data_IF_099091364186
#
_entry.id   IF_099091364186
#
_cell.length_a   1.000
_cell.length_b   1.000
_cell.length_c   1.000
_cell.angle_alpha   90.00
_cell.angle_beta   90.00
_cell.angle_gamma   90.00
#
_symmetry.space_group_name_H-M   'P 1'
#
loop_
_entity.id
_entity.type
_entity.pdbx_description
1 polymer ?
#
# COMPACT_ATOMS: atom_id res chain seq x y z
N UNK A 1 22.11 -22.10 1.93
CA UNK A 1 22.48 -22.27 3.79
C UNK A 1 21.64 -21.40 3.86
N UNK A 2 20.34 -21.31 4.27
CA UNK A 2 19.87 -20.17 4.82
C UNK A 2 19.97 -20.22 6.36
N UNK A 3 20.80 -18.77 6.43
CA UNK A 3 21.23 -18.28 8.00
C UNK A 3 19.67 -17.26 8.34
N UNK A 4 19.09 -18.11 8.71
CA UNK A 4 18.31 -17.67 9.86
C UNK A 4 18.84 -17.33 10.62
N UNK A 5 19.55 -16.46 10.94
CA UNK A 5 19.97 -15.90 12.60
C UNK A 5 20.99 -14.74 11.93
N UNK A 6 19.68 -13.55 12.92
CA UNK A 6 20.53 -12.10 13.19
C UNK A 6 19.48 -11.51 14.12
N UNK A 7 19.64 -11.33 14.91
CA UNK A 7 19.35 -10.54 16.11
C UNK A 7 18.82 -9.21 15.51
N UNK A 8 17.68 -8.61 15.61
CA UNK A 8 17.09 -7.79 14.94
C UNK A 8 18.15 -6.34 16.01
N UNK A 9 18.86 -5.56 14.96
CA UNK A 9 20.05 -4.38 15.12
C UNK A 9 18.72 -3.68 16.12
N UNK A 10 19.54 -2.87 17.15
CA UNK A 10 18.44 -2.08 17.55
C UNK A 10 18.65 -0.82 16.54
N UNK A 11 19.54 -0.36 15.78
CA UNK A 11 19.28 0.77 14.79
C UNK A 11 18.40 0.44 13.91
N UNK A 12 18.34 -0.45 13.52
CA UNK A 12 17.21 -1.17 12.47
C UNK A 12 15.97 -0.89 13.20
N UNK A 13 15.69 -1.10 14.24
CA UNK A 13 14.59 -1.67 15.26
C UNK A 13 13.45 0.01 15.25
N UNK A 14 14.97 0.94 15.73
CA UNK A 14 14.42 2.42 15.74
C UNK A 14 14.01 3.05 14.31
N UNK A 15 14.87 2.88 13.18
CA UNK A 15 14.67 3.45 11.71
C UNK A 15 13.45 2.65 11.65
N UNK A 16 12.99 1.56 12.22
CA UNK A 16 11.38 1.20 11.55
C UNK A 16 10.38 1.64 12.03
N UNK A 17 10.95 2.02 13.76
CA UNK A 17 9.44 2.42 14.40
C UNK A 17 9.45 4.16 14.09
N UNK A 18 10.51 4.60 13.73
CA UNK A 18 10.16 6.27 13.19
C UNK A 18 9.20 6.06 11.95
N UNK A 19 9.91 4.92 11.08
CA UNK A 19 9.50 5.48 10.03
C UNK A 19 8.14 4.76 9.78
N UNK A 20 7.50 3.81 10.82
CA UNK A 20 6.42 3.15 10.98
C UNK A 20 5.30 4.53 11.48
N UNK A 21 6.08 5.35 12.24
CA UNK A 21 5.03 6.88 12.92
C UNK A 21 5.02 7.50 11.75
N UNK A 22 5.87 7.75 10.89
CA UNK A 22 6.08 8.77 10.08
C UNK A 22 4.93 8.40 8.59
N UNK A 23 5.19 6.71 8.43
CA UNK A 23 3.77 6.31 7.55
C UNK A 23 2.08 6.87 8.42
N UNK A 24 2.19 6.38 9.39
CA UNK A 24 1.07 6.78 10.26
C UNK A 24 0.40 8.14 10.45
N UNK A 25 1.27 9.21 10.24
CA UNK A 25 0.79 10.36 10.26
C UNK A 25 0.71 11.19 8.90
N UNK A 26 1.23 10.15 8.03
CA UNK A 26 0.89 10.72 6.54
C UNK A 26 -0.51 10.11 6.48
N UNK A 27 -0.92 8.85 6.71
CA UNK A 27 -1.94 8.33 6.81
C UNK A 27 -3.26 9.34 6.75
N UNK A 28 -3.17 9.88 7.92
CA UNK A 28 -4.21 11.12 7.99
C UNK A 28 -4.56 12.08 7.06
N UNK A 29 -3.37 12.30 6.08
CA UNK A 29 -3.76 13.14 4.99
C UNK A 29 -4.40 12.57 3.86
N UNK A 30 -5.42 11.04 4.04
CA UNK A 30 -6.22 10.39 2.85
C UNK A 30 -7.20 10.90 2.29
N UNK A 31 -7.37 11.29 1.04
CA UNK A 31 -8.75 11.56 0.18
C UNK A 31 -9.36 11.08 -0.70
N UNK A 32 -10.85 10.56 -0.94
CA UNK A 32 -11.34 9.77 -1.75
C UNK A 32 -10.68 10.15 -3.21
N UNK A 33 -10.51 9.69 -4.06
CA UNK A 33 -10.41 10.20 -5.93
C UNK A 33 -11.57 10.01 -6.49
N UNK A 34 -11.81 11.45 -6.89
CA UNK A 34 -13.14 11.70 -7.80
C UNK A 34 -13.49 10.44 -8.70
N UNK A 35 -13.13 9.29 -9.28
CA UNK A 35 -13.90 8.29 -9.95
C UNK A 35 -14.17 7.15 -9.07
N UNK A 36 -13.68 7.20 -7.52
CA UNK A 36 -13.70 5.70 -6.77
C UNK A 36 -14.41 6.30 -5.85
N UNK A 37 -15.81 5.20 -4.95
CA UNK A 37 -16.32 5.38 -4.15
C UNK A 37 -15.76 5.96 -2.81
N UNK A 38 -16.63 6.52 -1.39
CA UNK A 38 -15.56 7.51 -0.64
C UNK A 38 -14.86 6.33 0.64
N UNK A 39 -14.48 5.36 0.70
CA UNK A 39 -14.27 3.93 1.22
C UNK A 39 -13.27 3.84 0.61
N UNK A 40 -13.07 4.15 -0.13
CA UNK A 40 -11.60 3.31 -1.51
C UNK A 40 -10.66 5.16 -1.20
N UNK A 41 -9.92 5.34 -0.66
CA UNK A 41 -9.32 6.28 -0.22
C UNK A 41 -7.67 6.31 -0.26
N UNK A 42 -6.68 6.95 -0.81
CA UNK A 42 -5.76 7.73 -1.16
C UNK A 42 -5.46 8.11 -0.47
N UNK A 43 -3.87 8.10 -0.16
CA UNK A 43 -3.12 8.37 1.08
C UNK A 43 -1.79 8.48 0.68
N UNK A 44 -0.51 8.63 0.97
CA UNK A 44 1.28 9.18 0.95
C UNK A 44 1.83 8.15 2.00
N UNK A 45 1.27 7.48 2.83
CA UNK A 45 1.90 6.91 3.84
C UNK A 45 2.60 5.70 3.33
N UNK A 46 2.70 5.00 2.07
CA UNK A 46 3.22 3.86 1.86
C UNK A 46 4.80 4.43 1.24
N UNK A 47 4.82 5.90 1.19
CA UNK A 47 6.13 6.27 0.80
C UNK A 47 7.54 6.30 2.14
N UNK A 48 6.93 6.38 3.72
CA UNK A 48 8.32 5.70 4.62
C UNK A 48 8.25 4.49 4.37
N UNK A 49 7.32 3.39 4.25
CA UNK A 49 7.83 2.03 4.11
C UNK A 49 8.68 1.88 2.85
N UNK A 50 8.34 2.19 2.09
CA UNK A 50 9.30 2.42 0.71
C UNK A 50 10.85 2.94 0.57
N UNK A 51 10.69 3.79 1.05
CA UNK A 51 12.30 4.28 1.85
C UNK A 51 12.90 3.33 2.85
N UNK A 52 12.01 2.30 3.89
CA UNK A 52 11.96 1.41 4.81
C UNK A 52 12.57 0.32 4.05
N UNK A 53 11.81 -0.26 3.10
CA UNK A 53 12.48 -1.24 2.11
C UNK A 53 13.60 -0.87 1.22
N UNK A 54 13.64 0.12 0.97
CA UNK A 54 15.21 0.40 0.00
C UNK A 54 15.85 0.55 1.13
N UNK A 55 16.26 1.02 2.26
CA UNK A 55 16.86 1.06 3.09
C UNK A 55 17.39 -0.48 3.94
N UNK A 56 16.41 -0.61 4.71
CA UNK A 56 16.52 -2.30 5.27
C UNK A 56 16.16 -3.39 4.97
N UNK A 57 15.61 -3.49 3.52
CA UNK A 57 15.14 -4.79 3.03
C UNK A 57 13.71 -4.44 2.58
N UNK A 58 12.94 -5.81 1.98
CA UNK A 58 11.65 -5.74 1.74
C UNK A 58 10.36 -6.17 3.29
N UNK A 59 11.55 -6.75 3.76
CA UNK A 59 10.30 -7.39 5.42
C UNK A 59 10.28 -6.16 6.00
N UNK A 60 11.68 -5.19 6.27
CA UNK A 60 11.05 -3.85 6.82
C UNK A 60 10.43 -2.92 6.36
N UNK A 61 9.90 -2.80 5.03
CA UNK A 61 8.76 -1.97 4.51
C UNK A 61 7.83 -3.06 4.61
N UNK A 62 7.19 -4.13 4.38
CA UNK A 62 6.06 -4.84 5.10
C UNK A 62 6.11 -4.56 6.58
N UNK A 63 6.99 -4.22 7.51
CA UNK A 63 6.91 -4.24 9.11
C UNK A 63 6.56 -2.58 9.31
N UNK A 64 7.12 -1.78 8.50
CA UNK A 64 6.20 -0.15 8.47
C UNK A 64 4.86 -0.41 8.41
N UNK A 65 4.60 -0.86 7.03
CA UNK A 65 3.39 -1.26 6.53
C UNK A 65 2.29 -1.74 7.56
N UNK A 66 2.70 -3.23 8.15
CA UNK A 66 2.08 -3.33 9.81
C UNK A 66 1.82 -2.43 10.62
N UNK A 67 2.68 -2.02 11.10
CA UNK A 67 2.64 -0.97 12.11
C UNK A 67 1.58 0.21 12.00
N UNK A 68 2.02 0.81 10.75
CA UNK A 68 0.86 2.07 10.21
C UNK A 68 -0.62 1.54 11.00
N UNK A 69 -0.71 0.60 9.91
CA UNK A 69 -2.17 -0.24 9.80
C UNK A 69 -2.98 -0.62 11.37
N UNK A 70 -1.76 -1.21 12.26
CA UNK A 70 -2.12 -1.39 13.78
C UNK A 70 -2.58 0.29 14.33
N UNK A 71 -1.50 1.10 14.30
CA UNK A 71 -1.82 2.69 14.98
C UNK A 71 -2.96 3.20 13.96
N UNK A 72 -3.44 2.91 13.29
CA UNK A 72 -4.32 3.79 12.01
C UNK A 72 -5.79 3.08 12.91
N UNK A 73 -6.22 1.98 13.01
CA UNK A 73 -7.16 0.95 13.35
C UNK A 73 -6.79 1.41 15.27
N UNK A 74 -5.79 1.50 15.99
CA UNK A 74 -6.12 1.73 17.44
C UNK A 74 -6.04 3.36 17.69
N UNK A 75 -6.29 4.26 17.05
CA UNK A 75 -5.82 5.37 17.55
C UNK A 75 -7.53 6.26 16.70
N UNK A 76 -7.37 5.86 15.80
CA UNK A 76 -8.33 6.75 14.70
C UNK A 76 -9.36 6.14 14.32
N UNK A 77 -9.18 4.74 14.32
CA UNK A 77 -10.36 4.00 14.26
C UNK A 77 -10.91 3.02 13.01
N UNK A 78 -12.00 2.44 12.75
CA UNK A 78 -11.92 2.15 11.01
C UNK A 78 -13.64 2.69 10.97
N UNK A 79 -14.09 2.58 9.84
CA UNK A 79 -15.23 3.21 8.91
C UNK A 79 -15.44 2.38 8.23
N UNK A 80 -14.64 0.80 7.89
CA UNK A 80 -15.15 0.33 7.83
C UNK A 80 -14.72 -1.47 7.83
N UNK A 81 -14.88 -1.83 9.36
CA UNK A 81 -15.27 -2.56 10.06
C UNK A 81 -13.21 -3.63 9.78
N UNK A 82 -12.05 -2.73 10.18
CA UNK A 82 -10.85 -2.78 9.51
C UNK A 82 -10.38 -3.55 8.42
N UNK A 83 -11.42 -3.82 7.28
CA UNK A 83 -11.46 -4.16 5.92
C UNK A 83 -10.75 -3.31 5.11
N UNK A 84 -10.96 -2.11 5.71
CA UNK A 84 -10.14 -0.87 4.79
C UNK A 84 -8.46 -0.76 4.89
N UNK A 85 -8.16 -0.96 6.35
CA UNK A 85 -6.88 -1.44 6.86
C UNK A 85 -5.90 -2.58 6.55
N UNK A 86 -7.26 -3.35 6.27
CA UNK A 86 -6.21 -4.61 5.84
C UNK A 86 -5.83 -4.47 4.50
N UNK A 87 -6.66 -4.15 3.66
CA UNK A 87 -6.53 -3.54 2.05
C UNK A 87 -5.47 -2.72 1.97
N UNK A 88 -5.57 -1.84 2.87
CA UNK A 88 -4.20 -0.93 2.57
C UNK A 88 -3.07 -1.63 3.10
N UNK A 89 -2.86 -2.52 4.18
CA UNK A 89 -1.64 -3.30 4.81
C UNK A 89 -1.56 -4.26 3.54
N UNK A 90 -2.37 -5.13 2.52
CA UNK A 90 -2.00 -5.70 1.60
C UNK A 90 -1.63 -5.33 0.72
N UNK A 91 -2.00 -4.03 0.18
CA UNK A 91 -1.48 -3.76 -1.08
C UNK A 91 -0.47 -2.92 -0.65
N UNK A 92 0.01 -2.34 0.14
CA UNK A 92 1.08 -1.37 0.48
C UNK A 92 1.96 -2.47 0.27
N UNK A 93 1.82 -3.66 1.53
CA UNK A 93 2.91 -4.44 1.66
C UNK A 93 3.67 -5.28 0.52
N UNK A 94 2.61 -5.55 -0.80
CA UNK A 94 3.21 -5.74 -1.78
C UNK A 94 3.97 -5.10 -2.86
N UNK A 95 3.62 -3.64 -2.82
CA UNK A 95 4.24 -3.04 -3.38
C UNK A 95 5.33 -2.58 -3.02
N UNK A 96 5.40 -2.44 -2.01
CA UNK A 96 6.88 -1.57 -0.94
C UNK A 96 7.71 -3.56 -1.12
N UNK A 97 7.50 -4.51 -0.95
CA UNK A 97 7.90 -5.46 -0.71
C UNK A 97 8.46 -6.31 -2.63
N UNK A 98 7.73 -6.28 -3.19
CA UNK A 98 8.31 -6.33 -4.56
C UNK A 98 9.09 -5.27 -5.01
N UNK A 99 9.34 -3.72 -4.62
CA UNK A 99 9.63 -2.92 -4.72
C UNK A 99 11.68 -3.23 -4.34
N UNK A 100 11.14 -3.00 -2.99
CA UNK A 100 12.25 -3.48 -1.77
C UNK A 100 12.88 -4.47 -2.39
N UNK A 101 12.46 -5.39 -3.17
CA UNK A 101 13.12 -7.21 -3.33
C UNK A 101 14.20 -6.80 -4.44
N UNK A 102 13.50 -6.48 -5.58
CA UNK A 102 14.32 -5.74 -6.98
C UNK A 102 15.42 -4.98 -6.50
N UNK A 103 14.73 -3.76 -6.03
CA UNK A 103 15.93 -2.74 -5.70
C UNK A 103 17.30 -3.66 -4.98
N UNK A 104 17.40 -4.10 -3.47
CA UNK A 104 17.76 -4.95 -2.87
C UNK A 104 18.81 -5.83 -4.13
N UNK A 105 18.76 -6.40 -5.00
CA UNK A 105 19.64 -6.79 -5.70
C UNK A 105 20.40 -6.50 -6.30
N UNK A 106 20.32 -5.09 -6.52
CA UNK A 106 21.44 -4.35 -7.57
C UNK A 106 20.90 -3.05 -6.85
N UNK A 107 21.59 -2.18 -6.01
CA UNK A 107 21.50 -1.24 -5.38
C UNK A 107 21.39 -0.08 -6.61
N UNK A 108 20.55 0.41 -7.15
CA UNK A 108 21.15 1.14 -7.96
C UNK A 108 19.91 2.24 -8.51
N UNK A 109 19.89 3.58 -9.20
CA UNK A 109 18.77 4.48 -9.50
C UNK A 109 17.58 3.57 -10.34
N UNK A 110 18.41 2.94 -11.33
CA UNK A 110 17.96 1.69 -12.64
C UNK A 110 16.94 0.64 -11.58
N UNK A 111 17.53 -0.02 -10.79
CA UNK A 111 16.93 -0.76 -10.08
C UNK A 111 15.94 -0.71 -9.24
N UNK A 112 15.78 0.91 -8.49
CA UNK A 112 14.67 1.57 -7.64
C UNK A 112 13.58 1.95 -9.12
N UNK A 113 13.78 2.70 -9.70
CA UNK A 113 12.40 2.64 -11.23
C UNK A 113 12.09 1.54 -11.78
N UNK A 114 12.91 0.74 -12.28
CA UNK A 114 11.70 -0.46 -12.33
C UNK A 114 11.30 -1.51 -11.53
N UNK A 115 12.50 -1.40 -10.10
CA UNK A 115 11.51 -2.17 -8.85
C UNK A 115 9.92 -1.61 -9.06
N UNK A 116 9.78 -0.40 -8.35
CA UNK A 116 8.87 0.72 -8.39
C UNK A 116 7.23 0.52 -9.57
N UNK A 117 7.70 -0.08 -10.95
CA UNK A 117 7.06 0.05 -11.85
C UNK A 117 6.83 -1.35 -11.71
N UNK A 118 7.26 -2.29 -11.41
CA UNK A 118 6.94 -3.76 -11.50
C UNK A 118 6.09 -4.17 -10.01
N UNK A 119 6.28 -3.28 -9.03
CA UNK A 119 5.81 -3.16 -7.80
C UNK A 119 4.05 -2.35 -8.18
N UNK A 120 4.22 -2.09 -8.79
CA UNK A 120 3.02 -0.84 -9.15
C UNK A 120 1.78 -2.05 -9.99
N UNK A 121 2.38 -2.55 -11.04
CA UNK A 121 2.04 -3.77 -11.77
C UNK A 121 1.42 -4.67 -11.08
N UNK A 122 2.37 -5.04 -9.96
CA UNK A 122 2.17 -6.59 -9.17
C UNK A 122 0.90 -6.31 -8.70
N UNK A 123 1.36 -4.76 -7.40
CA UNK A 123 0.21 -4.78 -6.72
C UNK A 123 -1.35 -4.53 -7.05
N UNK A 124 -1.32 -4.11 -8.47
CA UNK A 124 -2.07 -3.52 -9.11
C UNK A 124 -3.46 -4.84 -9.31
N UNK A 125 -2.31 -5.19 -10.40
CA UNK A 125 -3.13 -7.13 -9.88
C UNK A 125 -3.46 -7.84 -9.01
N UNK A 126 -2.98 -8.37 -8.10
CA UNK A 126 -3.50 -8.98 -6.80
C UNK A 126 -4.62 -8.03 -5.91
N UNK A 127 -3.97 -6.85 -5.79
CA UNK A 127 -5.24 -5.62 -4.88
C UNK A 127 -6.93 -6.28 -5.96
N UNK A 128 -6.35 -6.32 -7.59
CA UNK A 128 -8.01 -6.47 -7.71
C UNK A 128 -8.36 -7.73 -7.89
N UNK A 129 -7.57 -8.50 -7.45
CA UNK A 129 -7.87 -10.33 -7.60
C UNK A 129 -8.22 -10.21 -6.04
N UNK A 130 -7.56 -10.04 -4.94
CA UNK A 130 -8.10 -10.04 -3.64
C UNK A 130 -9.60 -9.14 -2.93
N UNK A 131 -9.49 -8.01 -4.34
CA UNK A 131 -10.79 -7.24 -4.17
C UNK A 131 -11.89 -7.85 -4.72
N UNK A 132 -11.61 -8.78 -5.74
CA UNK A 132 -12.96 -9.52 -6.22
C UNK A 132 -13.39 -10.94 -5.04
N UNK A 133 -12.22 -11.04 -4.78
CA UNK A 133 -13.09 -12.76 -4.08
C UNK A 133 -12.55 -12.75 -2.73
N UNK A 134 -12.17 -11.39 -1.89
CA UNK A 134 -12.23 -11.73 -0.51
C UNK A 134 -12.41 -10.38 -0.35
N UNK A 135 -11.70 -8.75 -0.09
CA UNK A 135 -12.05 -7.79 0.24
C UNK A 135 -13.54 -7.28 0.03
N UNK A 136 -13.97 -7.09 -0.98
CA UNK A 136 -15.10 -6.43 -1.27
C UNK A 136 -16.71 -8.01 -0.80
N UNK A 137 -16.30 -8.57 -0.76
CA UNK A 137 -17.54 -9.92 -0.42
C UNK A 137 -17.44 -10.04 1.40
N UNK A 138 -16.07 -10.09 1.35
CA UNK A 138 -16.33 -10.27 3.27
C UNK A 138 -16.73 -8.40 4.09
N UNK A 139 -16.12 -7.23 3.58
CA UNK A 139 -16.81 -6.07 3.67
C UNK A 139 -18.56 -6.11 3.61
N UNK A 140 -19.16 -6.56 2.32
CA UNK A 140 -20.58 -6.74 2.31
C UNK A 140 -20.63 -7.81 3.78
N UNK A 141 -20.41 -8.54 3.81
CA UNK A 141 -20.59 -9.73 5.35
C UNK A 141 -20.78 -8.98 6.25
N UNK A 142 -19.41 -8.32 6.30
CA UNK A 142 -19.87 -7.52 7.99
C UNK A 142 -20.57 -6.74 7.85
N UNK A 143 -21.04 -5.27 6.98
CA UNK A 143 -22.52 -4.83 7.50
C UNK A 143 -23.47 -5.48 6.68
N UNK A 144 -23.72 -7.03 6.40
CA UNK A 144 -25.37 -7.30 6.38
C UNK A 144 -25.37 -7.19 4.83
N UNK A 145 -24.82 -6.47 4.06
CA UNK A 145 -25.16 -5.88 2.52
C UNK A 145 -24.51 -6.84 1.54
N UNK A 146 -25.49 -7.13 0.04
CA UNK A 146 -25.24 -7.30 -1.03
C UNK A 146 -23.49 -5.89 -1.60
N UNK A 147 -23.31 -7.61 -2.23
CA UNK A 147 -21.82 -6.65 -2.87
C UNK A 147 -22.21 -5.65 -4.05
N UNK A 148 -23.75 -5.73 -4.79
CA UNK A 148 -24.30 -5.23 -5.34
C UNK A 148 -24.60 -3.46 -4.62
N UNK A 149 -24.54 -2.94 -3.23
CA UNK A 149 -24.40 -1.97 -3.28
C UNK A 149 -23.02 -1.41 -3.17
N UNK A 150 -21.80 -2.07 -3.26
CA UNK A 150 -20.61 -1.06 -3.74
C UNK A 150 -20.99 -0.52 -5.24
N UNK A 151 -20.78 -1.82 -6.05
CA UNK A 151 -21.33 -1.10 -7.38
C UNK A 151 -22.13 -0.09 -7.65
N UNK A 152 -23.10 -0.09 -6.72
CA UNK A 152 -24.40 1.46 -6.98
C UNK A 152 -23.22 2.20 -6.21
N UNK A 153 -22.54 2.45 -4.90
CA UNK A 153 -21.58 3.44 -4.81
C UNK A 153 -20.75 3.58 -6.25
N UNK A 154 -20.20 2.70 -6.76
CA UNK A 154 -19.11 3.05 -7.68
C UNK A 154 -19.70 3.77 -9.08
N UNK A 155 -21.10 3.18 -9.68
CA UNK A 155 -22.11 3.80 -10.50
C UNK A 155 -21.92 5.29 -9.93
N UNK A 156 -22.24 5.86 -9.33
CA UNK A 156 -22.60 7.37 -8.45
C UNK A 156 -21.09 8.22 -9.22
N UNK A 157 -20.31 8.10 -9.39
CA UNK A 157 -18.88 8.30 -9.12
C UNK A 157 -18.42 8.19 -10.65
N UNK A 158 -18.65 7.01 -11.05
CA UNK A 158 -18.00 6.03 -12.38
C UNK A 158 -18.53 6.00 -13.65
N UNK A 159 -19.29 6.24 -14.59
CA UNK A 159 -19.97 5.82 -15.49
C UNK A 159 -19.98 4.67 -16.15
N UNK A 160 -18.16 4.26 -16.13
CA UNK A 160 -18.29 2.77 -16.49
C UNK A 160 -18.25 1.40 -15.75
N UNK A 161 -18.84 1.35 -14.41
CA UNK A 161 -19.49 0.84 -13.77
C UNK A 161 -20.64 0.38 -13.61
N UNK A 162 -20.63 -0.75 -14.29
CA UNK A 162 -22.37 -1.07 -14.42
C UNK A 162 -22.52 -2.80 -13.54
N UNK A 163 -21.66 -3.09 -13.48
CA UNK A 163 -21.73 -4.51 -12.38
C UNK A 163 -20.32 -5.13 -11.72
N UNK A 164 -20.40 -5.66 -10.91
CA UNK A 164 -19.51 -6.37 -10.31
C UNK A 164 -18.16 -6.18 -10.37
N UNK A 165 -17.95 -6.97 -12.15
CA UNK A 165 -16.67 -7.13 -12.77
C UNK A 165 -16.63 -5.82 -12.95
N UNK A 166 -16.76 -4.94 -14.02
CA UNK A 166 -17.01 -3.36 -13.80
C UNK A 166 -16.43 -2.57 -13.11
N UNK A 167 -16.27 -2.80 -11.95
CA UNK A 167 -15.98 -2.29 -10.54
C UNK A 167 -15.06 -2.03 -9.82
N UNK A 168 -14.68 -3.82 -10.33
CA UNK A 168 -12.97 -3.91 -10.05
C UNK A 168 -12.21 -3.52 -11.11
N UNK A 169 -12.69 -3.45 -12.39
CA UNK A 169 -11.93 -3.25 -13.58
C UNK A 169 -11.72 -1.61 -13.94
N UNK A 170 -12.89 -1.04 -13.39
CA UNK A 170 -12.72 0.45 -13.95
C UNK A 170 -12.47 1.27 -12.31
N UNK A 171 -12.96 0.79 -11.54
CA UNK A 171 -12.67 1.12 -10.48
C UNK A 171 -11.25 0.71 -9.56
N UNK A 172 -11.54 -0.42 -8.94
CA UNK A 172 -9.96 -0.75 -7.89
C UNK A 172 -8.91 -0.95 -8.80
N UNK A 173 -8.97 -1.29 -10.14
CA UNK A 173 -7.84 -1.43 -10.78
C UNK A 173 -6.90 -0.04 -10.96
N UNK A 174 -7.47 0.95 -11.38
CA UNK A 174 -7.13 2.21 -12.09
C UNK A 174 -6.64 2.68 -10.61
N UNK A 175 -7.32 2.66 -9.90
CA UNK A 175 -7.20 3.26 -8.22
C UNK A 175 -5.77 2.96 -7.68
N UNK A 176 -6.13 1.56 -7.83
CA UNK A 176 -4.87 1.06 -7.22
C UNK A 176 -3.19 1.48 -8.21
N UNK A 177 -3.61 1.31 -9.26
CA UNK A 177 -2.24 2.09 -10.27
C UNK A 177 -2.05 3.37 -10.00
N UNK A 178 -2.67 4.33 -10.01
CA UNK A 178 -2.96 5.60 -9.52
C UNK A 178 -1.98 6.27 -8.18
N UNK A 179 -2.54 5.01 -7.19
CA UNK A 179 -1.69 5.11 -6.15
C UNK A 179 -0.50 4.75 -6.14
N UNK A 180 0.08 3.83 -6.74
CA UNK A 180 1.67 3.44 -6.94
C UNK A 180 2.12 3.89 -7.94
N UNK A 181 1.50 4.33 -8.62
CA UNK A 181 2.50 5.76 -9.69
C UNK A 181 2.95 7.14 -8.52
N UNK A 182 1.79 7.74 -8.05
CA UNK A 182 1.54 8.65 -7.38
C UNK A 182 2.65 8.80 -6.14
N UNK A 183 2.87 7.10 -5.18
CA UNK A 183 3.83 7.16 -4.16
C UNK A 183 4.93 6.58 -4.93
N UNK A 184 5.40 5.78 -6.26
CA UNK A 184 6.54 5.62 -6.67
C UNK A 184 7.28 7.36 -6.93
N UNK A 185 6.69 8.16 -7.76
CA UNK A 185 6.53 9.57 -8.56
C UNK A 185 7.26 10.78 -7.13
N UNK A 186 6.42 10.40 -6.25
CA UNK A 186 6.99 10.99 -4.65
C UNK A 186 8.40 10.67 -4.13
N UNK A 187 8.42 9.15 -3.95
CA UNK A 187 9.76 8.64 -3.69
C UNK A 187 10.60 8.36 -4.44
N UNK A 188 11.18 9.10 -5.73
CA UNK A 188 12.03 9.53 -6.76
C UNK A 188 13.14 10.09 -5.90
N UNK A 189 12.85 11.52 -5.89
CA UNK A 189 13.27 12.73 -5.38
C UNK A 189 13.90 12.41 -4.26
N UNK A 190 12.97 11.46 -2.98
CA UNK A 190 13.43 11.65 -1.76
C UNK A 190 14.59 10.29 -1.80
N UNK A 191 14.16 9.42 -2.19
CA UNK A 191 15.33 8.12 -2.69
C UNK A 191 16.93 8.64 -2.69
N UNK A 192 17.13 9.67 -3.75
CA UNK A 192 18.40 10.71 -3.70
C UNK A 192 18.90 11.46 -2.54
N UNK A 193 17.80 11.73 -1.67
CA UNK A 193 18.40 12.35 -0.73
C UNK A 193 18.82 11.48 0.52
N UNK A 194 17.99 10.69 0.52
CA UNK A 194 18.13 9.32 1.92
C UNK A 194 19.08 8.78 1.71
N UNK A 195 19.50 8.12 0.42
CA UNK A 195 20.38 6.92 0.02
C UNK A 195 21.77 6.91 0.61
N UNK A 196 22.46 7.81 0.56
CA UNK A 196 23.24 8.41 1.33
C UNK A 196 23.63 8.10 3.20
N UNK A 197 22.48 8.49 3.37
CA UNK A 197 22.35 8.16 5.07
C UNK A 197 21.82 6.97 5.07
N UNK A 198 20.99 6.36 4.33
CA UNK A 198 20.86 4.94 4.40
C UNK A 198 21.82 4.03 3.92
N UNK A 199 22.87 4.04 2.91
CA UNK A 199 23.97 3.27 3.08
C UNK A 199 24.97 3.67 3.87
N UNK A 200 25.43 4.11 5.34
CA UNK A 200 25.78 4.87 6.15
C UNK A 200 25.42 4.05 7.49
#
# INVERSE_FOLDING_TARGET
MLMVKGQINTRTMVKTAVLSVLAFLIMYFEMPLWFTPPFLKVDLSDIPALIGAFALGPIAGVVIELIKNILNLAIEGTTTAAVGELANFFVGSIFVFVAGFIYQKYKSFKSAISGMIVATIAMTLVASVLNYYFLIPFYAKLFGVSVDKYVEMGAQVNRFVTDYKSFILCGILPFNFVKGVMVSLITIPLYKRVSPILHR
#
